data_IF_382399925225
#
_entry.id   IF_382399925225
#
_cell.length_a   1.000
_cell.length_b   1.000
_cell.length_c   1.000
_cell.angle_alpha   90.00
_cell.angle_beta   90.00
_cell.angle_gamma   90.00
#
_symmetry.space_group_name_H-M   'P 1'
#
loop_
_entity.id
_entity.type
_entity.pdbx_description
1 polymer ?
#
# COMPACT_ATOMS: atom_id res chain seq x y z
N UNK A 1 14.97 2.57 -50.23
CA UNK A 1 14.37 1.17 -49.56
C UNK A 1 13.73 1.65 -48.45
N UNK A 2 12.81 0.63 -47.47
CA UNK A 2 12.05 1.06 -46.83
C UNK A 2 12.01 1.73 -45.36
N UNK A 3 11.21 3.06 -45.04
CA UNK A 3 10.87 3.27 -43.80
C UNK A 3 10.51 2.20 -42.75
N UNK A 4 11.12 1.72 -42.29
CA UNK A 4 10.33 0.14 -41.34
C UNK A 4 10.97 0.72 -39.96
N UNK A 5 11.65 1.50 -39.38
CA UNK A 5 12.02 1.05 -37.74
C UNK A 5 11.42 2.32 -36.70
N UNK A 6 10.36 3.15 -37.53
CA UNK A 6 9.83 4.10 -36.24
C UNK A 6 8.15 3.53 -35.81
N UNK A 7 8.32 1.96 -35.39
CA UNK A 7 7.12 2.10 -34.40
C UNK A 7 7.17 1.78 -33.15
N UNK A 8 7.62 2.26 -31.87
CA UNK A 8 7.57 1.89 -31.05
C UNK A 8 6.62 3.25 -30.46
N UNK A 9 5.68 2.44 -30.76
CA UNK A 9 4.64 4.18 -29.96
C UNK A 9 5.06 3.95 -28.59
N UNK A 10 5.10 5.47 -28.46
CA UNK A 10 5.87 6.17 -27.05
C UNK A 10 4.54 6.16 -26.59
N UNK A 11 3.87 4.92 -26.15
CA UNK A 11 2.77 4.99 -24.82
C UNK A 11 3.41 5.48 -23.37
N UNK A 12 3.33 6.52 -23.14
CA UNK A 12 3.13 7.33 -21.48
C UNK A 12 1.49 6.96 -21.54
N UNK A 13 1.57 5.45 -21.28
CA UNK A 13 -0.20 5.63 -20.98
C UNK A 13 -0.54 6.12 -19.27
N UNK A 14 -0.84 6.69 -19.45
CA UNK A 14 -1.73 7.56 -17.58
C UNK A 14 -2.51 5.64 -17.52
N UNK A 15 -1.76 5.04 -17.39
CA UNK A 15 -2.83 3.19 -16.99
C UNK A 15 -3.67 3.73 -15.57
N UNK A 16 -3.36 5.08 -14.69
CA UNK A 16 -3.49 4.86 -13.19
C UNK A 16 -4.83 5.84 -12.77
N UNK A 17 -5.60 5.21 -12.14
CA UNK A 17 -6.93 5.78 -11.65
C UNK A 17 -6.76 7.20 -10.74
N UNK A 18 -5.20 7.40 -9.54
CA UNK A 18 -5.52 7.79 -8.00
C UNK A 18 -4.52 8.51 -8.67
N UNK A 19 -4.37 9.51 -8.30
CA UNK A 19 -3.15 10.67 -7.46
C UNK A 19 -1.78 10.11 -6.75
N UNK A 20 -2.42 9.11 -5.84
CA UNK A 20 -1.16 8.50 -5.09
C UNK A 20 -0.36 7.27 -6.28
N UNK A 21 -0.59 6.90 -7.26
CA UNK A 21 -0.14 5.58 -7.73
C UNK A 21 0.57 6.70 -9.21
N UNK A 22 0.36 7.68 -9.15
CA UNK A 22 0.86 8.92 -10.74
C UNK A 22 2.22 8.55 -10.45
N UNK A 23 2.73 9.17 -9.29
CA UNK A 23 4.11 9.18 -9.09
C UNK A 23 5.27 8.05 -9.60
N UNK A 24 4.72 6.78 -9.13
CA UNK A 24 5.47 5.56 -9.39
C UNK A 24 5.30 5.18 -10.91
N UNK A 25 4.05 5.15 -11.12
CA UNK A 25 3.98 4.95 -13.04
C UNK A 25 4.43 5.99 -13.69
N UNK A 26 4.93 7.22 -13.26
CA UNK A 26 5.87 8.14 -14.00
C UNK A 26 7.00 7.41 -14.24
N UNK A 27 7.39 7.53 -12.63
CA UNK A 27 8.87 6.46 -12.53
C UNK A 27 9.38 5.18 -13.77
N UNK A 28 8.23 4.35 -13.26
CA UNK A 28 8.39 3.32 -14.18
C UNK A 28 8.47 3.72 -15.84
N UNK A 29 7.43 4.15 -16.24
CA UNK A 29 7.41 5.27 -17.51
C UNK A 29 8.77 5.36 -18.48
N UNK A 30 9.67 6.54 -17.36
CA UNK A 30 10.72 7.18 -17.93
C UNK A 30 12.09 6.09 -17.37
N UNK A 31 11.83 5.10 -16.35
CA UNK A 31 12.82 3.89 -16.82
C UNK A 31 12.66 3.34 -18.43
N UNK A 32 11.23 3.23 -18.69
CA UNK A 32 11.23 2.35 -19.60
C UNK A 32 11.65 2.94 -21.05
N UNK A 33 11.56 3.96 -20.73
CA UNK A 33 11.87 4.96 -22.30
C UNK A 33 13.44 5.54 -21.96
N UNK A 34 14.05 4.73 -21.26
CA UNK A 34 15.69 5.25 -20.70
C UNK A 34 16.21 5.42 -22.27
N UNK A 35 16.42 4.18 -22.40
CA UNK A 35 17.33 4.10 -24.08
C UNK A 35 16.90 5.07 -25.17
N UNK A 36 15.50 5.31 -25.07
CA UNK A 36 15.09 6.55 -26.47
C UNK A 36 15.22 7.85 -25.77
N UNK A 37 14.82 8.37 -24.69
CA UNK A 37 15.53 9.65 -24.22
C UNK A 37 17.43 9.45 -24.10
N UNK A 38 18.13 8.47 -23.98
CA UNK A 38 19.18 8.49 -24.16
C UNK A 38 19.70 8.81 -25.73
N UNK A 39 19.20 8.66 -26.18
CA UNK A 39 19.11 8.49 -28.09
C UNK A 39 18.38 9.82 -28.16
N UNK A 40 17.49 10.07 -27.99
CA UNK A 40 16.92 11.32 -28.30
C UNK A 40 17.84 12.67 -27.70
N UNK A 41 18.72 12.36 -26.65
CA UNK A 41 19.34 13.46 -26.10
C UNK A 41 21.45 13.41 -26.64
N UNK A 42 21.28 12.39 -27.40
CA UNK A 42 22.19 12.43 -28.24
C UNK A 42 22.09 13.26 -29.42
N UNK A 43 21.04 13.57 -30.21
CA UNK A 43 20.71 13.72 -31.62
C UNK A 43 21.11 15.38 -31.48
N UNK A 44 21.64 15.70 -32.85
CA UNK A 44 22.51 16.62 -33.06
C UNK A 44 21.54 17.74 -32.81
N UNK A 45 20.37 17.78 -33.32
CA UNK A 45 19.35 18.58 -32.99
C UNK A 45 19.08 19.08 -31.64
N UNK A 46 18.57 17.85 -30.67
CA UNK A 46 18.12 18.04 -30.07
C UNK A 46 19.26 18.37 -28.73
N UNK A 47 20.20 18.13 -28.86
CA UNK A 47 21.53 18.71 -28.12
C UNK A 47 21.67 19.79 -28.25
N UNK A 48 21.49 20.80 -29.32
CA UNK A 48 21.81 21.97 -30.06
C UNK A 48 20.84 22.98 -29.00
N UNK A 49 19.34 22.23 -29.30
CA UNK A 49 18.35 23.16 -28.55
C UNK A 49 18.54 22.87 -27.09
N UNK A 50 19.01 21.74 -26.18
CA UNK A 50 18.82 21.53 -24.49
C UNK A 50 20.29 22.65 -24.50
N UNK A 51 21.35 23.00 -25.01
CA UNK A 51 22.47 23.36 -24.40
C UNK A 51 22.48 25.06 -24.58
N UNK A 52 21.28 25.25 -25.14
CA UNK A 52 20.81 27.16 -25.06
C UNK A 52 20.10 27.34 -23.53
N UNK A 53 19.64 26.37 -22.71
CA UNK A 53 18.93 26.84 -21.83
C UNK A 53 19.35 26.19 -20.55
N UNK A 54 19.75 26.38 -19.27
CA UNK A 54 20.10 25.93 -17.87
C UNK A 54 19.40 24.98 -17.43
N UNK A 55 18.12 25.12 -18.11
CA UNK A 55 17.50 23.68 -17.80
C UNK A 55 17.36 22.10 -18.92
N UNK A 56 17.84 22.73 -20.04
CA UNK A 56 17.99 21.74 -21.03
C UNK A 56 19.40 21.04 -20.87
N UNK A 57 20.05 22.29 -20.41
CA UNK A 57 21.91 21.34 -19.92
C UNK A 57 21.47 20.61 -18.83
N UNK A 58 20.88 20.96 -17.55
CA UNK A 58 20.43 20.25 -16.41
C UNK A 58 19.76 18.77 -17.19
N UNK A 59 18.59 18.83 -17.69
CA UNK A 59 17.90 17.67 -18.25
C UNK A 59 18.65 16.71 -19.00
N UNK A 60 19.92 17.44 -19.84
CA UNK A 60 20.71 16.07 -20.55
C UNK A 60 21.97 15.99 -19.83
N UNK A 61 22.25 16.31 -18.64
CA UNK A 61 23.02 15.95 -17.61
C UNK A 61 22.25 14.80 -16.83
N UNK A 62 21.11 14.76 -16.45
CA UNK A 62 20.82 14.15 -15.43
C UNK A 62 20.22 12.88 -16.44
N UNK A 63 19.77 12.56 -17.83
CA UNK A 63 19.19 11.32 -18.85
C UNK A 63 20.29 11.08 -18.81
N UNK A 64 22.03 11.39 -19.00
CA UNK A 64 23.53 10.53 -19.38
C UNK A 64 24.08 10.41 -18.25
N UNK A 65 23.21 10.71 -17.11
CA UNK A 65 23.95 10.11 -15.89
C UNK A 65 23.84 8.32 -15.48
N UNK A 66 24.52 7.47 -14.92
CA UNK A 66 23.70 6.41 -14.90
C UNK A 66 23.97 6.02 -13.09
N UNK A 67 24.53 7.43 -12.26
CA UNK A 67 23.71 7.22 -11.03
C UNK A 67 23.11 7.81 -10.60
N UNK A 68 22.14 8.91 -11.34
CA UNK A 68 21.06 9.07 -11.50
C UNK A 68 19.81 7.65 -11.90
N UNK A 69 20.10 7.04 -12.59
CA UNK A 69 18.79 6.56 -13.33
C UNK A 69 19.09 5.11 -12.32
N UNK A 70 20.06 5.15 -11.59
CA UNK A 70 19.85 4.08 -10.35
C UNK A 70 19.24 4.59 -9.14
N UNK A 71 19.45 5.76 -8.74
CA UNK A 71 18.51 6.16 -7.97
C UNK A 71 17.33 6.22 -7.97
N UNK A 72 16.80 6.78 -9.47
CA UNK A 72 15.45 6.47 -9.54
C UNK A 72 14.66 5.19 -9.44
N UNK A 73 15.73 4.23 -10.24
CA UNK A 73 15.02 3.17 -9.73
C UNK A 73 15.26 2.48 -8.41
N UNK A 74 16.25 3.34 -7.32
CA UNK A 74 16.30 2.85 -6.09
C UNK A 74 14.58 3.62 -5.51
N UNK A 75 14.47 4.78 -5.90
CA UNK A 75 12.95 5.36 -5.25
C UNK A 75 11.87 4.49 -6.01
N UNK A 76 12.12 3.77 -7.03
CA UNK A 76 10.61 3.16 -7.42
C UNK A 76 10.94 1.85 -7.02
N UNK A 77 12.12 1.09 -6.19
CA UNK A 77 11.95 0.01 -5.81
C UNK A 77 11.35 0.29 -4.16
N UNK A 78 11.86 1.68 -3.23
CA UNK A 78 11.31 1.86 -2.33
C UNK A 78 9.35 1.99 -2.03
N UNK A 79 9.22 2.28 -3.17
CA UNK A 79 7.71 2.53 -2.82
C UNK A 79 6.99 1.27 -3.99
N UNK A 80 7.86 0.43 -4.23
CA UNK A 80 7.25 -0.62 -4.96
C UNK A 80 6.33 -1.55 -3.90
N UNK A 81 6.31 -1.37 -2.86
CA UNK A 81 5.62 -2.37 -1.75
C UNK A 81 4.23 -1.71 -1.68
N UNK A 82 3.96 -0.32 -1.40
CA UNK A 82 3.05 0.08 -1.77
C UNK A 82 2.09 0.36 -2.75
N UNK A 83 2.41 -0.48 -4.01
CA UNK A 83 1.62 -0.32 -5.35
C UNK A 83 1.53 -1.72 -5.40
N UNK A 84 1.71 -2.88 -4.88
CA UNK A 84 1.54 -4.33 -4.50
C UNK A 84 0.19 -4.37 -3.52
N UNK A 85 0.07 -2.98 -2.70
CA UNK A 85 -0.47 -3.25 -1.08
C UNK A 85 -1.59 -3.82 -1.51
N UNK A 86 -2.28 -4.53 -1.13
CA UNK A 86 -3.81 -5.10 -0.93
C UNK A 86 -4.45 -4.46 -0.20
N UNK A 87 -5.74 -3.95 -0.43
CA UNK A 87 -6.44 -2.65 0.53
C UNK A 87 -6.84 -3.06 2.21
N UNK A 88 -6.45 -4.53 2.29
CA UNK A 88 -6.81 -5.21 3.74
C UNK A 88 -6.64 -4.32 5.13
N UNK A 89 -7.04 -3.99 5.55
CA UNK A 89 -6.06 -2.96 6.80
C UNK A 89 -5.27 -3.82 7.24
N UNK A 90 -5.50 -5.33 7.79
CA UNK A 90 -4.51 -5.99 8.71
C UNK A 90 -2.64 -6.00 8.22
N UNK A 91 -2.54 -5.76 6.33
CA UNK A 91 -1.76 -5.87 5.67
C UNK A 91 -0.63 -4.46 6.25
N UNK A 92 -1.45 -3.94 6.53
CA UNK A 92 -1.09 -2.25 6.51
C UNK A 92 0.35 -1.94 6.92
N UNK A 93 0.60 -2.64 8.35
CA UNK A 93 1.99 -2.98 9.42
C UNK A 93 2.85 -3.42 8.36
N UNK A 94 2.80 -4.86 7.56
CA UNK A 94 3.58 -5.27 6.53
C UNK A 94 4.41 -4.34 5.49
N UNK A 95 2.91 -3.42 4.94
CA UNK A 95 3.53 -2.49 3.43
C UNK A 95 4.20 -1.85 4.09
N UNK A 96 4.08 -0.83 5.37
CA UNK A 96 5.54 -0.39 6.04
C UNK A 96 6.47 -0.95 6.12
N UNK A 97 6.52 -2.00 7.12
CA UNK A 97 7.42 -2.34 6.64
C UNK A 97 9.05 -3.20 5.50
N UNK A 98 7.99 -3.43 5.07
CA UNK A 98 8.52 -3.59 3.66
C UNK A 98 9.06 -2.55 2.95
N UNK A 99 8.41 -1.29 2.72
CA UNK A 99 8.94 -0.11 2.63
C UNK A 99 10.23 1.04 3.56
N UNK A 100 9.98 0.09 4.72
CA UNK A 100 11.35 0.67 5.35
C UNK A 100 12.49 -0.22 5.05
N UNK A 101 12.16 -1.55 4.98
CA UNK A 101 13.42 -2.70 4.71
C UNK A 101 13.78 -2.21 3.19
N UNK A 102 13.17 -2.07 2.42
CA UNK A 102 13.38 -1.58 0.91
C UNK A 102 14.51 -0.49 1.21
N UNK A 103 13.95 0.91 1.74
CA UNK A 103 15.00 1.98 1.80
C UNK A 103 15.72 1.68 2.50
N UNK A 104 16.31 0.45 3.71
CA UNK A 104 17.40 0.53 4.39
C UNK A 104 18.46 0.25 2.98
N UNK A 105 17.87 -0.92 2.45
CA UNK A 105 18.59 -1.24 1.48
C UNK A 105 18.92 -0.56 -0.31
N UNK A 106 18.26 0.93 -0.39
CA UNK A 106 18.81 1.46 -1.05
C UNK A 106 19.50 2.21 -1.01
N UNK A 107 19.38 3.15 0.50
CA UNK A 107 20.19 3.94 1.08
C UNK A 107 21.62 3.64 1.47
N UNK A 108 22.13 2.57 1.04
CA UNK A 108 23.45 1.66 1.90
C UNK A 108 23.67 1.75 3.10
N UNK A 109 24.49 1.28 3.47
CA UNK A 109 24.55 1.19 5.35
C UNK A 109 24.77 1.84 5.97
N UNK A 110 25.37 3.15 5.00
CA UNK A 110 26.27 4.15 5.46
C UNK A 110 24.70 5.54 6.04
N UNK A 111 23.79 5.40 5.32
CA UNK A 111 22.89 6.93 5.83
C UNK A 111 21.52 5.90 6.28
N UNK A 112 21.19 5.77 7.68
CA UNK A 112 19.97 4.88 7.77
C UNK A 112 18.81 5.64 8.22
N UNK A 113 19.25 6.92 7.98
CA UNK A 113 17.92 7.85 7.71
C UNK A 113 17.93 8.75 6.82
N UNK A 114 18.48 8.50 5.52
CA UNK A 114 17.94 9.22 4.04
C UNK A 114 16.65 10.41 4.75
N UNK A 115 16.68 11.27 4.46
CA UNK A 115 15.23 12.62 4.75
C UNK A 115 14.32 12.45 4.10
N UNK A 116 14.30 11.10 3.08
CA UNK A 116 13.02 10.48 2.67
C UNK A 116 12.26 9.52 3.73
N UNK A 117 13.36 8.66 3.93
CA UNK A 117 13.04 7.60 5.25
C UNK A 117 12.18 8.12 6.71
N UNK A 118 13.16 9.46 7.37
CA UNK A 118 12.89 10.11 8.15
C UNK A 118 11.38 10.70 7.79
N UNK A 119 11.19 11.37 6.70
CA UNK A 119 9.69 11.69 6.46
C UNK A 119 8.64 10.88 6.43
N UNK A 120 9.06 9.55 5.95
CA UNK A 120 8.01 8.34 6.10
C UNK A 120 7.84 8.12 7.32
N UNK A 121 8.87 7.83 7.95
CA UNK A 121 8.88 7.93 9.38
C UNK A 121 7.79 8.39 10.32
N UNK A 122 8.33 9.70 9.99
CA UNK A 122 7.38 10.92 10.93
C UNK A 122 6.25 10.92 10.61
N UNK A 123 5.98 10.75 9.35
CA UNK A 123 4.24 10.54 8.66
C UNK A 123 3.76 8.85 9.38
N UNK A 124 4.70 8.22 9.19
CA UNK A 124 4.22 6.96 9.88
C UNK A 124 3.51 6.68 11.46
N UNK A 125 4.54 7.43 12.39
CA UNK A 125 3.95 7.35 13.56
C UNK A 125 2.83 8.41 13.90
N UNK A 126 2.12 9.09 12.89
CA UNK A 126 1.14 9.76 12.89
C UNK A 126 -0.36 8.72 12.76
N UNK A 127 -0.11 7.71 12.17
CA UNK A 127 -1.08 6.72 10.75
C UNK A 127 -0.95 5.70 11.82
N UNK A 128 0.08 4.88 12.91
CA UNK A 128 0.49 4.00 13.07
C UNK A 128 -0.06 3.73 14.25
N UNK A 129 -1.70 3.56 14.53
CA UNK A 129 -2.97 2.99 15.39
C UNK A 129 -2.29 1.74 15.64
N UNK A 130 -2.66 1.41 17.11
CA UNK A 130 -2.71 0.01 18.06
C UNK A 130 -3.81 -0.94 17.34
N UNK A 131 -4.50 -0.33 16.60
CA UNK A 131 -5.18 -0.89 15.57
C UNK A 131 -5.15 -1.65 14.41
N UNK A 132 -3.69 -1.14 13.95
CA UNK A 132 -3.12 -1.43 12.59
C UNK A 132 -2.33 -2.26 13.14
N UNK A 133 -1.45 -2.29 14.28
CA UNK A 133 -0.97 -3.23 14.87
C UNK A 133 -1.53 -4.42 15.13
N UNK A 134 -2.65 -4.91 16.20
CA UNK A 134 -3.15 -5.68 16.51
C UNK A 134 -4.04 -6.53 15.31
N UNK A 135 -4.46 -5.74 13.89
CA UNK A 135 -5.42 -5.97 12.80
C UNK A 135 -3.93 -6.64 12.21
N UNK A 136 -2.20 -6.83 12.19
CA UNK A 136 -1.47 -7.69 11.77
C UNK A 136 -1.59 -9.11 12.13
N UNK A 137 -1.61 -8.86 13.69
CA UNK A 137 -1.58 -10.08 14.31
C UNK A 137 -2.93 -10.90 13.91
N UNK A 138 -4.11 -10.99 13.73
CA UNK A 138 -5.32 -10.85 13.55
C UNK A 138 -5.06 -11.76 12.18
N UNK A 139 -4.37 -11.54 11.34
CA UNK A 139 -4.32 -11.71 9.98
C UNK A 139 -3.58 -13.15 9.62
N UNK A 140 -3.85 -14.24 10.19
CA UNK A 140 -2.66 -15.44 10.13
C UNK A 140 -2.96 -16.24 8.94
N UNK A 141 -3.33 -15.15 7.68
CA UNK A 141 -2.91 -15.59 6.70
C UNK A 141 -1.35 -15.28 6.04
N UNK A 142 -0.63 -14.19 6.80
CA UNK A 142 0.44 -14.37 7.03
C UNK A 142 1.29 -14.82 7.84
N UNK A 143 0.95 -15.84 8.62
CA UNK A 143 1.53 -16.84 9.43
C UNK A 143 2.24 -17.97 8.52
N UNK A 144 3.51 -18.07 8.96
CA UNK A 144 4.42 -19.29 7.20
C UNK A 144 4.07 -18.24 5.95
N UNK A 145 4.11 -17.41 5.35
CA UNK A 145 3.70 -16.95 4.35
C UNK A 145 5.38 -15.82 4.10
N UNK A 146 5.12 -14.73 2.72
CA UNK A 146 6.62 -14.11 2.44
C UNK A 146 6.63 -12.83 3.86
N UNK A 147 6.19 -13.25 4.64
CA UNK A 147 6.21 -11.89 6.02
C UNK A 147 5.15 -12.60 7.05
N UNK A 148 6.06 -12.50 8.35
CA UNK A 148 5.64 -12.90 10.12
C UNK A 148 5.77 -11.54 10.34
N UNK A 149 4.22 -11.05 10.91
CA UNK A 149 4.42 -10.19 12.14
C UNK A 149 5.83 -10.26 12.72
N UNK A 150 6.47 -9.29 13.54
CA UNK A 150 7.77 -9.41 14.16
C UNK A 150 7.22 -9.71 15.31
N UNK A 151 8.31 -10.72 16.06
CA UNK A 151 7.75 -11.25 17.70
C UNK A 151 7.89 -10.09 18.34
N UNK A 152 6.70 -9.65 19.17
CA UNK A 152 6.25 -8.70 20.23
C UNK A 152 7.14 -8.28 21.19
N UNK A 153 8.10 -7.07 21.42
CA UNK A 153 9.11 -6.75 22.17
C UNK A 153 8.20 -6.07 23.43
N UNK A 154 8.90 -5.67 24.12
CA UNK A 154 8.53 -4.98 25.53
C UNK A 154 7.52 -3.91 25.44
N UNK A 155 7.98 -3.43 24.40
CA UNK A 155 7.12 -1.80 24.40
C UNK A 155 5.94 -2.39 23.87
N UNK A 156 5.79 -3.13 22.84
CA UNK A 156 4.76 -3.25 22.18
C UNK A 156 4.06 -4.16 22.87
N UNK A 157 4.03 -4.84 23.88
CA UNK A 157 3.64 -5.46 24.96
C UNK A 157 3.04 -4.54 25.75
N UNK A 158 4.00 -3.58 26.00
CA UNK A 158 3.42 -2.51 27.42
C UNK A 158 1.96 -1.19 26.47
N UNK A 159 2.29 -1.59 25.11
CA UNK A 159 1.64 -0.50 23.97
C UNK A 159 -0.17 -1.22 24.05
N UNK A 160 0.12 -2.70 24.03
CA UNK A 160 -0.78 -3.35 23.83
C UNK A 160 -1.84 -3.21 25.03
N UNK A 161 -0.61 -3.79 26.38
CA UNK A 161 -2.01 -3.70 27.26
C UNK A 161 -2.46 -2.62 27.52
N UNK A 162 -1.96 -1.24 27.46
CA UNK A 162 -2.63 0.20 27.50
C UNK A 162 -3.36 0.64 26.39
N UNK A 163 -3.77 0.07 25.48
CA UNK A 163 -4.37 -0.07 24.82
C UNK A 163 -5.86 -0.89 25.22
N UNK A 164 -5.74 -1.79 25.28
CA UNK A 164 -7.04 -2.51 26.41
C UNK A 164 -7.60 -2.00 27.49
N UNK A 165 -6.61 -1.91 28.53
CA UNK A 165 -7.44 -0.93 29.31
C UNK A 165 -7.44 0.55 29.27
N UNK A 166 -7.25 1.65 28.24
CA UNK A 166 -7.65 2.54 27.68
C UNK A 166 -8.82 2.39 27.06
N UNK A 167 -9.05 1.51 25.85
CA UNK A 167 -10.33 1.26 25.47
C UNK A 167 -11.33 0.68 25.87
N UNK A 168 -11.30 -0.24 27.04
CA UNK A 168 -12.16 -0.84 27.39
C UNK A 168 -12.61 -0.50 28.83
N UNK A 169 -13.77 -0.10 29.00
CA UNK A 169 -13.61 0.74 30.66
C UNK A 169 -13.94 -0.48 31.68
N UNK A 170 -14.38 -1.82 30.92
CA UNK A 170 -14.24 -2.69 31.83
C UNK A 170 -13.12 -3.91 32.16
N UNK A 171 -12.16 -3.35 33.45
CA UNK A 171 -11.31 -4.21 33.42
C UNK A 171 -11.18 -5.72 33.60
N UNK A 172 -12.30 -5.94 33.68
CA UNK A 172 -12.23 -7.94 33.62
C UNK A 172 -12.67 -7.82 31.96
N UNK A 173 -13.29 -7.37 31.62
CA UNK A 173 -12.70 -7.94 29.95
C UNK A 173 -11.43 -7.64 29.16
N UNK A 174 -10.80 -6.39 29.69
CA UNK A 174 -9.81 -5.62 29.44
C UNK A 174 -8.42 -6.53 29.83
N UNK A 175 -8.65 -7.56 31.04
CA UNK A 175 -7.85 -8.53 31.56
C UNK A 175 -7.72 -9.80 30.01
N UNK A 176 -9.08 -10.22 30.01
CA UNK A 176 -9.61 -11.49 29.47
C UNK A 176 -9.34 -11.28 27.68
N UNK A 177 -9.06 -10.09 27.42
CA UNK A 177 -8.85 -9.52 25.65
C UNK A 177 -7.20 -9.64 26.36
N UNK A 178 -6.57 -9.46 26.87
CA UNK A 178 -5.04 -9.36 26.95
C UNK A 178 -4.15 -10.85 27.20
N UNK A 179 -4.97 -12.06 27.87
CA UNK A 179 -4.99 -13.03 28.41
C UNK A 179 -5.59 -13.98 26.63
N UNK A 180 -6.59 -13.74 25.97
CA UNK A 180 -6.52 -14.61 24.82
C UNK A 180 -5.76 -13.75 23.90
N UNK A 181 -5.60 -12.46 23.76
CA UNK A 181 -4.33 -12.15 22.84
C UNK A 181 -2.59 -12.68 22.75
N UNK A 182 -2.68 -13.02 24.16
CA UNK A 182 -1.17 -13.84 24.64
C UNK A 182 -1.02 -15.31 24.41
N UNK A 183 -2.30 -16.07 24.25
CA UNK A 183 -2.46 -17.01 23.80
C UNK A 183 -2.75 -17.30 22.29
N UNK A 184 -3.72 -16.46 21.31
CA UNK A 184 -3.32 -16.30 20.35
C UNK A 184 -1.59 -16.41 20.18
N UNK A 185 -1.09 -15.25 20.74
CA UNK A 185 1.15 -15.55 19.95
C UNK A 185 1.62 -16.49 20.20
N UNK A 186 1.20 -17.14 21.37
CA UNK A 186 2.06 -18.35 21.57
C UNK A 186 0.92 -19.85 21.00
N UNK A 187 0.18 -19.53 20.63
CA UNK A 187 -0.39 -20.72 19.41
C UNK A 187 -0.97 -21.72 20.94
N UNK A 188 -1.53 -21.34 21.60
CA UNK A 188 -2.00 -21.97 22.96
C UNK A 188 -3.06 -22.09 23.16
N UNK A 189 -3.85 -22.93 23.64
CA UNK A 189 -5.29 -23.22 24.00
C UNK A 189 -6.51 -23.45 22.85
N UNK A 190 -6.87 -22.95 22.48
CA UNK A 190 -7.84 -22.73 21.48
C UNK A 190 -7.21 -22.26 19.74
N UNK A 191 -5.83 -21.63 20.25
CA UNK A 191 -5.08 -21.81 18.90
C UNK A 191 -4.00 -22.49 18.50
N UNK A 192 -3.89 -23.31 19.35
CA UNK A 192 -3.23 -24.62 19.02
C UNK A 192 -3.02 -25.30 18.30
N UNK A 193 -4.76 -25.32 17.90
CA UNK A 193 -4.70 -26.10 16.66
C UNK A 193 -4.02 -26.05 15.16
N UNK A 194 -3.53 -27.18 14.85
CA UNK A 194 -2.61 -27.10 13.42
C UNK A 194 -3.28 -27.34 12.66
N UNK A 195 -4.64 -28.11 12.52
CA UNK A 195 -6.01 -27.79 11.04
C UNK A 195 -6.13 -26.61 11.08
N UNK A 196 -6.53 -25.84 12.02
CA UNK A 196 -6.61 -24.20 11.70
C UNK A 196 -6.12 -23.65 11.14
N UNK A 197 -5.24 -23.63 11.99
CA UNK A 197 -3.84 -22.93 11.14
C UNK A 197 -3.32 -23.14 9.80
N UNK A 198 -3.61 -24.20 9.29
CA UNK A 198 -3.32 -24.77 8.08
C UNK A 198 -4.65 -24.20 7.24
N UNK A 199 -6.01 -24.23 8.11
CA UNK A 199 -6.78 -23.81 7.14
C UNK A 199 -6.79 -22.09 7.22
N UNK A 200 -6.07 -21.32 8.18
CA UNK A 200 -5.84 -19.60 8.10
C UNK A 200 -5.30 -19.05 6.79
N UNK A 201 -4.36 -19.87 6.54
CA UNK A 201 -3.76 -19.37 5.05
C UNK A 201 -4.60 -19.92 3.91
N UNK A 202 -5.61 -20.36 3.85
CA UNK A 202 -6.93 -20.87 2.62
C UNK A 202 -7.63 -19.57 2.45
N UNK A 203 -7.81 -19.47 3.42
CA UNK A 203 -9.45 -18.40 3.34
C UNK A 203 -9.16 -16.91 4.24
N UNK A 204 -10.04 -16.16 3.99
CA UNK A 204 -9.70 -14.78 4.64
C UNK A 204 -9.98 -15.00 5.84
N UNK A 205 -8.66 -14.07 6.57
CA UNK A 205 -8.80 -13.78 8.23
C UNK A 205 -9.95 -13.09 8.98
N UNK A 206 -11.29 -12.73 8.02
CA UNK A 206 -12.73 -12.68 8.43
C UNK A 206 -12.99 -13.65 8.68
N UNK A 207 -13.06 -14.62 7.71
CA UNK A 207 -13.73 -15.44 7.17
C UNK A 207 -12.97 -16.64 8.70
N UNK A 208 -11.83 -16.98 8.61
CA UNK A 208 -11.19 -17.18 9.82
C UNK A 208 -11.98 -17.72 11.23
N UNK A 209 -11.65 -16.02 11.71
CA UNK A 209 -12.24 -15.70 12.96
C UNK A 209 -13.80 -15.81 12.88
N UNK A 210 -14.87 -15.80 12.09
CA UNK A 210 -16.03 -15.60 11.77
C UNK A 210 -16.43 -17.08 12.19
N UNK A 211 -15.78 -18.15 11.73
CA UNK A 211 -16.16 -19.37 11.55
C UNK A 211 -15.47 -20.81 12.57
N UNK A 212 -14.59 -19.77 13.62
CA UNK A 212 -14.05 -20.86 14.27
C UNK A 212 -14.14 -20.49 15.80
N UNK A 213 -14.13 -19.40 15.90
CA UNK A 213 -14.06 -18.77 17.39
C UNK A 213 -15.42 -17.71 17.78
N UNK A 214 -16.15 -17.85 18.86
CA UNK A 214 -17.30 -17.15 19.77
C UNK A 214 -16.25 -16.35 20.85
N UNK A 215 -15.58 -16.02 20.98
CA UNK A 215 -14.75 -15.32 21.99
C UNK A 215 -14.49 -13.69 21.75
N UNK A 216 -14.29 -13.02 22.91
CA UNK A 216 -13.96 -11.52 23.09
C UNK A 216 -13.00 -11.07 21.82
N UNK A 217 -12.14 -11.98 21.85
CA UNK A 217 -10.88 -11.44 21.33
C UNK A 217 -11.24 -11.73 19.69
N UNK A 218 -12.20 -12.68 18.74
CA UNK A 218 -12.65 -12.85 18.26
C UNK A 218 -13.38 -11.60 17.31
N UNK A 219 -14.53 -11.15 18.41
CA UNK A 219 -15.15 -10.00 18.05
C UNK A 219 -14.35 -8.99 18.04
N UNK A 220 -13.20 -8.46 18.81
CA UNK A 220 -12.24 -7.73 18.31
C UNK A 220 -11.38 -7.74 16.89
N UNK A 221 -11.21 -9.01 16.91
CA UNK A 221 -10.27 -9.04 15.80
C UNK A 221 -11.42 -9.08 14.55
N UNK A 222 -12.69 -9.40 14.59
CA UNK A 222 -13.55 -8.65 12.98
C UNK A 222 -13.92 -7.86 13.19
N UNK A 223 -14.04 -6.42 14.18
CA UNK A 223 -14.00 -5.23 13.84
C UNK A 223 -12.52 -4.87 13.42
N UNK A 224 -11.74 -4.93 13.88
CA UNK A 224 -10.68 -4.49 13.58
C UNK A 224 -10.33 -4.89 11.62
N UNK A 225 -10.06 -6.25 11.27
CA UNK A 225 -10.12 -6.45 9.97
C UNK A 225 -11.43 -6.22 8.97
N UNK A 226 -12.73 -5.91 9.81
CA UNK A 226 -13.59 -5.01 8.66
C UNK A 226 -13.03 -3.83 8.32
N UNK A 227 -12.22 -2.93 9.11
CA UNK A 227 -11.84 -1.40 9.24
C UNK A 227 -11.65 -1.61 7.28
N UNK A 228 -11.65 -1.02 6.79
CA UNK A 228 -11.16 -0.39 5.18
C UNK A 228 -10.25 0.88 5.34
N UNK A 229 -8.77 0.79 5.18
CA UNK A 229 -7.95 1.61 4.84
C UNK A 229 -8.50 2.71 4.14
N UNK A 230 -8.79 2.70 3.21
CA UNK A 230 -8.38 3.29 2.29
C UNK A 230 -9.73 3.88 1.37
N UNK A 231 -9.86 5.55 1.60
CA UNK A 231 -10.92 6.05 0.93
C UNK A 231 -10.79 6.03 -0.96
N UNK A 232 -9.28 5.36 -1.27
CA UNK A 232 -9.19 5.08 -2.65
C UNK A 232 -10.18 3.95 -3.52
N UNK A 233 -10.79 3.15 -2.53
CA UNK A 233 -12.49 2.56 -3.00
C UNK A 233 -13.19 3.60 -3.74
N UNK A 234 -13.23 4.83 -2.71
CA UNK A 234 -14.13 5.98 -2.68
C UNK A 234 -14.01 6.26 -3.95
N UNK A 235 -12.49 7.11 -3.99
CA UNK A 235 -12.39 8.07 -4.93
C UNK A 235 -12.17 6.90 -6.38
N UNK A 236 -12.02 5.34 -6.27
CA UNK A 236 -12.38 5.04 -7.57
C UNK A 236 -13.36 4.77 -8.07
N UNK A 237 -14.63 4.51 -7.19
CA UNK A 237 -15.83 4.69 -7.39
C UNK A 237 -16.79 6.07 -7.79
N UNK A 238 -16.35 6.97 -7.49
CA UNK A 238 -16.33 8.80 -8.02
C UNK A 238 -15.69 8.99 -9.28
N UNK A 239 -13.65 8.37 -9.29
CA UNK A 239 -13.71 8.63 -10.63
C UNK A 239 -14.18 7.47 -11.52
N UNK A 240 -15.07 6.14 -11.64
CA UNK A 240 -15.83 5.38 -12.51
C UNK A 240 -17.11 6.34 -12.71
N UNK A 241 -17.45 6.98 -11.82
CA UNK A 241 -18.83 8.12 -12.30
C UNK A 241 -18.07 9.28 -12.35
N UNK A 242 -16.97 9.51 -12.94
CA UNK A 242 -16.39 11.06 -13.12
C UNK A 242 -16.92 11.69 -14.91
N UNK A 243 -16.83 11.08 -15.21
CA UNK A 243 -18.56 10.87 -16.18
C UNK A 243 -19.25 11.98 -15.81
N UNK A 244 -20.40 11.18 -15.31
CA UNK A 244 -21.47 11.60 -15.30
C UNK A 244 -21.82 12.90 -13.88
N UNK A 245 -20.28 13.20 -12.95
CA UNK A 245 -20.24 14.36 -12.48
C UNK A 245 -19.53 15.85 -13.28
N UNK A 246 -18.81 15.17 -14.25
CA UNK A 246 -17.63 16.49 -14.88
C UNK A 246 -18.08 16.77 -16.20
N UNK A 247 -19.41 15.74 -17.25
CA UNK A 247 -19.25 15.88 -18.56
C UNK A 247 -21.10 17.12 -18.61
N UNK A 248 -20.82 17.99 -19.23
CA UNK A 248 -21.77 19.20 -19.44
C UNK A 248 -22.86 18.45 -20.26
N UNK A 249 -23.11 17.20 -20.56
CA UNK A 249 -24.26 16.29 -21.54
C UNK A 249 -24.45 15.52 -20.38
N UNK A 250 -24.30 14.73 -19.51
CA UNK A 250 -24.18 13.73 -18.77
C UNK A 250 -24.14 14.22 -16.90
N UNK A 251 -24.25 15.27 -16.54
CA UNK A 251 -24.35 16.03 -15.57
C UNK A 251 -25.39 15.25 -14.80
N UNK A 252 -25.25 14.61 -13.41
CA UNK A 252 -26.70 14.53 -12.69
C UNK A 252 -26.41 15.21 -12.03
N UNK A 253 -27.51 15.79 -11.29
CA UNK A 253 -27.69 16.47 -10.18
C UNK A 253 -26.98 15.81 -9.06
N UNK A 254 -26.49 16.30 -7.87
CA UNK A 254 -25.47 16.12 -6.80
C UNK A 254 -26.28 14.94 -6.16
N UNK A 255 -27.97 15.13 -6.12
CA UNK A 255 -28.35 14.26 -5.31
C UNK A 255 -28.69 13.10 -6.18
N UNK A 256 -28.69 12.84 -7.50
CA UNK A 256 -28.71 11.51 -8.50
C UNK A 256 -27.37 10.76 -8.23
N UNK A 257 -26.29 11.56 -8.49
CA UNK A 257 -25.01 11.31 -8.16
C UNK A 257 -24.51 10.30 -6.94
N UNK A 258 -25.11 11.31 -6.05
CA UNK A 258 -24.82 10.51 -4.53
C UNK A 258 -25.61 8.85 -4.56
N UNK A 259 -26.90 9.44 -4.99
CA UNK A 259 -27.86 7.75 -4.79
C UNK A 259 -27.06 6.55 -5.47
N UNK A 260 -26.71 7.46 -6.55
CA UNK A 260 -26.04 6.20 -7.66
C UNK A 260 -24.77 5.24 -7.13
N UNK A 261 -23.87 6.57 -6.29
CA UNK A 261 -22.54 6.05 -5.52
C UNK A 261 -22.72 5.06 -4.53
N UNK A 262 -23.84 5.35 -4.04
CA UNK A 262 -24.45 4.19 -3.16
C UNK A 262 -24.96 2.97 -3.03
N UNK A 263 -25.78 2.77 -4.38
CA UNK A 263 -26.54 2.08 -4.50
C UNK A 263 -25.48 0.68 -5.34
N UNK A 264 -24.52 1.11 -6.13
CA UNK A 264 -23.65 0.48 -6.84
C UNK A 264 -22.78 -0.48 -5.95
N UNK A 265 -21.94 0.18 -4.67
CA UNK A 265 -21.30 -1.22 -3.93
C UNK A 265 -22.56 -1.66 -3.14
N UNK A 266 -24.18 -1.67 -3.18
CA UNK A 266 -25.03 -2.29 -2.51
C UNK A 266 -25.65 -3.63 -3.23
N UNK A 267 -25.26 -3.20 -4.57
CA UNK A 267 -25.83 -4.23 -5.52
C UNK A 267 -25.56 -5.41 -5.49
N UNK A 268 -25.77 -6.80 -5.27
CA UNK A 268 -25.67 -8.11 -5.56
C UNK A 268 -24.87 -8.16 -7.10
N UNK A 269 -23.99 -8.12 -6.97
CA UNK A 269 -22.62 -8.42 -8.57
C UNK A 269 -24.02 -9.43 -9.77
N UNK A 270 -24.42 -9.00 -10.35
CA UNK A 270 -24.94 -10.46 -11.16
C UNK A 270 -23.61 -10.66 -12.06
N UNK A 271 -22.98 -11.71 -11.80
CA UNK A 271 -21.87 -12.23 -12.82
C UNK A 271 -22.86 -12.39 -14.17
N UNK A 272 -22.51 -12.10 -14.99
CA UNK A 272 -23.10 -12.79 -16.59
C UNK A 272 -21.97 -13.46 -16.81
#
# INVERSE_FOLDING_TARGET
MQRHMYKKKFHLSRSVSTRLQLLPANLQALIDSREALEAVTISPLVTKAMLTTEAGKAVRKMVLDLDWWSEVQGVLTMVAPLLAYSPEFSKLYMAYNRIRDAATRTSGSQDPESAALTKFNSRWRKINCMEIVLASYFDLSLVGGDYEPPEIDDQTRERVMGYFKKTYKDDALAEKLYDQFGDLLARAGVFADSFLLKVAARISPYIWWRYHFDNELSTLALELLAIRPSSGMIDRLWSTHGFMNNSSRTGLQTEGAKKLVYIEPTAPQRKL
#
